data_IF_086724891535
#
_entry.id   IF_086724891535
#
_cell.length_a   1.000
_cell.length_b   1.000
_cell.length_c   1.000
_cell.angle_alpha   90.00
_cell.angle_beta   90.00
_cell.angle_gamma   90.00
#
_symmetry.space_group_name_H-M   'P 1'
#
loop_
_entity.id
_entity.type
_entity.pdbx_description
1 polymer ?
#
# COMPACT_ATOMS: atom_id res chain seq x y z
N UNK A 1 7.31 -14.72 -4.36
CA UNK A 1 7.20 -13.39 -4.19
C UNK A 1 8.16 -12.75 -4.30
N UNK A 2 8.28 -11.67 -5.39
CA UNK A 2 9.50 -10.79 -5.54
C UNK A 2 8.82 -9.20 -4.78
N UNK A 3 9.63 -8.56 -4.08
CA UNK A 3 9.96 -7.49 -3.74
C UNK A 3 10.49 -6.40 -4.26
N UNK A 4 10.66 -5.50 -4.58
CA UNK A 4 11.33 -4.02 -4.87
C UNK A 4 11.23 -3.33 -4.49
N UNK A 5 12.08 -3.00 -3.55
CA UNK A 5 12.37 -1.27 -2.95
C UNK A 5 13.51 -0.59 -3.24
N UNK A 6 13.39 0.24 -4.51
CA UNK A 6 14.70 0.98 -4.72
C UNK A 6 14.50 2.35 -4.59
N UNK A 7 15.27 2.75 -4.09
CA UNK A 7 15.32 4.37 -3.91
C UNK A 7 14.79 5.50 -4.97
N UNK A 8 15.33 5.11 -6.05
CA UNK A 8 14.70 5.93 -7.23
C UNK A 8 13.03 6.09 -7.42
N UNK A 9 12.96 4.73 -6.94
CA UNK A 9 11.09 4.42 -7.07
C UNK A 9 10.08 4.88 -6.18
N UNK A 10 9.62 5.67 -6.85
CA UNK A 10 8.51 6.85 -5.57
C UNK A 10 7.48 5.94 -4.95
N UNK A 11 7.54 4.21 -5.20
CA UNK A 11 6.80 3.32 -4.31
C UNK A 11 7.81 2.22 -3.75
N UNK A 12 7.11 1.53 -3.55
CA UNK A 12 7.07 -0.28 -3.11
C UNK A 12 6.43 -0.90 -3.40
N UNK A 13 7.35 -1.90 -4.54
CA UNK A 13 6.28 -2.76 -5.14
C UNK A 13 6.87 -4.43 -4.59
N UNK A 14 5.63 -5.03 -4.77
CA UNK A 14 5.43 -6.75 -4.22
C UNK A 14 4.60 -6.84 -5.60
N UNK A 15 5.39 -7.93 -5.99
CA UNK A 15 4.60 -9.16 -7.08
C UNK A 15 4.47 -10.55 -6.39
N UNK A 16 2.74 -11.31 -6.61
CA UNK A 16 2.71 -12.20 -6.65
C UNK A 16 2.44 -13.24 -7.94
N UNK A 17 2.64 -13.86 -8.51
CA UNK A 17 2.47 -14.45 -9.65
C UNK A 17 1.41 -16.25 -8.98
N UNK A 18 0.40 -16.33 -9.37
CA UNK A 18 -0.45 -17.02 -9.86
C UNK A 18 -0.73 -17.71 -10.76
N UNK A 19 -1.09 -19.07 -11.17
CA UNK A 19 -1.24 -20.00 -12.50
C UNK A 19 -1.63 -19.07 -13.34
N UNK A 20 -2.56 -18.04 -12.91
CA UNK A 20 -4.03 -17.49 -14.01
C UNK A 20 -4.07 -16.26 -13.61
N UNK A 21 -3.08 -15.41 -12.95
CA UNK A 21 -2.83 -14.40 -12.10
C UNK A 21 -1.90 -13.59 -11.34
N UNK A 22 -2.07 -12.20 -12.29
CA UNK A 22 -0.70 -11.82 -11.57
C UNK A 22 -1.28 -10.30 -10.27
N UNK A 23 -0.88 -10.42 -9.16
CA UNK A 23 -0.99 -9.40 -8.29
C UNK A 23 0.28 -8.52 -8.03
N UNK A 24 0.28 -7.13 -8.23
CA UNK A 24 0.83 -6.27 -7.76
C UNK A 24 0.37 -5.47 -6.56
N UNK A 25 1.37 -5.26 -5.55
CA UNK A 25 1.03 -4.63 -4.27
C UNK A 25 2.04 -3.42 -4.53
N UNK A 26 1.23 -1.92 -4.78
CA UNK A 26 2.18 -0.64 -4.98
C UNK A 26 2.09 -0.13 -3.24
N UNK A 27 2.60 0.78 -2.71
CA UNK A 27 2.77 1.37 -0.96
C UNK A 27 3.51 2.47 -1.82
N UNK A 28 2.56 3.41 -2.09
CA UNK A 28 3.28 4.94 -1.96
C UNK A 28 4.49 5.33 -1.23
N UNK A 29 5.35 5.88 -1.51
CA UNK A 29 6.33 5.96 0.01
C UNK A 29 6.35 7.32 0.61
N UNK A 30 5.59 8.29 -0.19
CA UNK A 30 5.06 9.72 0.26
C UNK A 30 4.08 9.67 1.11
N UNK A 31 3.09 8.92 1.05
CA UNK A 31 1.71 8.64 1.16
C UNK A 31 1.21 7.88 1.56
N UNK A 32 0.24 7.56 2.41
CA UNK A 32 -0.64 6.46 2.99
C UNK A 32 -0.98 5.90 2.05
N UNK A 33 -1.20 5.56 0.70
CA UNK A 33 -1.69 4.91 -0.36
C UNK A 33 -0.94 3.51 -0.58
N UNK A 34 -1.81 2.58 -0.76
CA UNK A 34 -1.51 1.28 -1.36
C UNK A 34 -2.68 1.19 -2.65
N UNK A 35 -2.24 0.34 -3.49
CA UNK A 35 -2.72 -0.30 -4.82
C UNK A 35 -2.65 -1.66 -4.77
N UNK A 36 -3.77 -2.37 -4.80
CA UNK A 36 -3.75 -3.21 -5.19
C UNK A 36 -4.23 -3.76 -7.04
N UNK A 37 -3.12 -3.83 -7.59
CA UNK A 37 -3.57 -4.49 -9.13
C UNK A 37 -3.58 -5.92 -9.26
N UNK A 38 -4.58 -6.38 -9.74
CA UNK A 38 -4.72 -7.99 -10.18
C UNK A 38 -4.95 -8.07 -11.93
N UNK A 39 -4.17 -8.78 -11.91
CA UNK A 39 -4.29 -9.28 -13.65
C UNK A 39 -4.38 -10.25 -13.94
N UNK A 40 -5.57 -11.19 -14.83
CA UNK A 40 -5.81 -12.34 -15.28
C UNK A 40 -5.16 -12.59 -16.52
N UNK A 41 -4.34 -13.28 -16.31
CA UNK A 41 -4.10 -14.53 -17.44
C UNK A 41 -4.92 -15.20 -18.64
N UNK A 42 -6.13 -14.65 -18.43
CA UNK A 42 -6.99 -15.64 -19.46
C UNK A 42 -7.30 -14.58 -20.97
N UNK A 43 -8.07 -15.51 -21.74
CA UNK A 43 -7.98 -14.66 -23.20
C UNK A 43 -8.93 -13.30 -23.24
N UNK A 44 -9.67 -13.09 -21.93
CA UNK A 44 -10.26 -11.72 -22.08
C UNK A 44 -9.34 -11.37 -21.32
N UNK A 45 -8.65 -10.48 -21.54
CA UNK A 45 -7.61 -9.12 -20.45
C UNK A 45 -8.52 -8.24 -19.32
N UNK A 46 -8.70 -9.33 -18.24
CA UNK A 46 -9.27 -8.20 -17.14
C UNK A 46 -8.15 -7.95 -16.48
N UNK A 47 -8.19 -6.41 -16.25
CA UNK A 47 -7.43 -5.38 -15.19
C UNK A 47 -8.10 -4.77 -14.49
N UNK A 48 -8.09 -6.06 -12.69
CA UNK A 48 -8.88 -4.98 -11.86
C UNK A 48 -7.87 -3.63 -10.76
N UNK A 49 -7.81 -2.83 -10.81
CA UNK A 49 -7.47 -1.78 -9.63
C UNK A 49 -8.06 -1.40 -8.52
N UNK A 50 -7.75 -1.85 -7.09
CA UNK A 50 -8.14 -1.49 -5.96
C UNK A 50 -7.24 -0.56 -5.34
N UNK A 51 -7.95 0.52 -4.64
CA UNK A 51 -6.86 1.78 -4.36
C UNK A 51 -7.15 1.32 -2.07
N UNK A 52 -6.53 1.88 -1.69
CA UNK A 52 -6.59 1.75 -0.28
C UNK A 52 -5.94 2.78 0.41
N UNK A 53 -6.58 3.86 0.79
CA UNK A 53 -5.34 5.08 1.62
C UNK A 53 -5.77 4.33 3.15
N UNK A 54 -4.64 4.78 3.89
CA UNK A 54 -4.52 4.62 5.40
C UNK A 54 -4.90 6.24 5.67
N UNK A 55 -5.88 6.14 7.13
CA UNK A 55 -5.49 7.82 7.61
C UNK A 55 -5.12 7.45 9.11
N UNK A 56 -3.89 7.62 9.43
CA UNK A 56 -3.20 8.03 11.26
C UNK A 56 -4.30 8.74 11.53
N UNK A 57 -4.82 7.84 12.24
CA UNK A 57 -5.37 8.23 13.19
C UNK A 57 -4.86 8.77 14.98
N UNK A 58 -4.83 10.09 15.04
CA UNK A 58 -3.97 11.20 15.68
C UNK A 58 -4.74 10.32 17.05
N UNK A 59 -4.07 10.13 17.97
CA UNK A 59 -3.71 9.91 19.18
C UNK A 59 -3.75 11.13 19.72
N UNK A 60 -4.96 12.37 20.43
CA UNK A 60 -4.48 13.01 20.88
C UNK A 60 -4.10 12.74 22.14
N UNK A 61 -2.58 13.06 22.69
CA UNK A 61 -1.94 13.26 23.88
C UNK A 61 -2.58 13.64 25.53
N UNK A 62 -3.38 13.00 26.10
CA UNK A 62 -3.57 13.54 27.05
C UNK A 62 -3.22 14.54 27.58
N UNK A 63 -3.62 15.91 28.18
CA UNK A 63 -2.73 17.34 28.40
C UNK A 63 -2.67 16.99 29.98
N UNK A 64 -1.43 16.66 30.39
CA UNK A 64 -0.88 16.80 31.84
C UNK A 64 -1.19 17.64 32.31
N UNK A 65 -2.42 18.06 32.88
CA UNK A 65 -2.30 19.34 33.98
C UNK A 65 -1.13 19.28 34.88
N UNK A 66 0.13 19.65 34.75
CA UNK A 66 1.18 20.36 36.10
C UNK A 66 -0.10 21.15 36.21
N UNK A 67 -0.04 20.29 37.66
CA UNK A 67 -0.68 21.32 38.39
C UNK A 67 0.92 21.50 39.72
N UNK A 68 1.26 22.35 39.80
CA UNK A 68 2.53 23.09 40.42
C UNK A 68 1.68 24.18 41.56
N UNK A 69 2.44 23.31 42.61
CA UNK A 69 2.40 24.04 43.82
C UNK A 69 1.10 24.75 44.39
#
# INVERSE_FOLDING_TARGET
MVKIDHPELPFKLEVIWYGNLVELYLTDKNSCREYRISIWHTTAHKVKVQVRTWETLVEEEPEEKNESD
#
